data_IF_472476229566
#
_entry.id   IF_472476229566
#
_cell.length_a   1.000
_cell.length_b   1.000
_cell.length_c   1.000
_cell.angle_alpha   90.00
_cell.angle_beta   90.00
_cell.angle_gamma   90.00
#
_symmetry.space_group_name_H-M   'P 1'
#
loop_
_entity.id
_entity.type
_entity.pdbx_description
1 polymer ?
#
# COMPACT_ATOMS: atom_id res chain seq x y z
N UNK A 1 7.69 6.14 11.92
CA UNK A 1 8.38 5.63 10.52
C UNK A 1 7.58 4.10 10.00
N UNK A 2 8.12 2.95 10.68
CA UNK A 2 7.55 1.71 10.68
C UNK A 2 6.25 1.09 10.02
N UNK A 3 5.14 1.89 10.94
CA UNK A 3 4.11 1.76 11.08
C UNK A 3 3.50 2.24 9.42
N UNK A 4 3.67 3.59 9.63
CA UNK A 4 3.46 4.39 8.26
C UNK A 4 4.19 3.41 7.09
N UNK A 5 4.87 2.95 6.63
CA UNK A 5 5.59 2.46 5.78
C UNK A 5 4.31 1.19 5.64
N UNK A 6 3.98 0.25 6.67
CA UNK A 6 3.17 -0.74 6.67
C UNK A 6 1.77 -0.16 6.24
N UNK A 7 1.13 0.92 6.41
CA UNK A 7 -0.21 1.38 6.09
C UNK A 7 -0.11 2.26 4.63
N UNK A 8 0.97 2.90 4.34
CA UNK A 8 1.20 2.89 2.46
C UNK A 8 1.13 1.77 1.80
N UNK A 9 2.09 0.77 1.96
CA UNK A 9 2.10 -0.40 1.43
C UNK A 9 0.57 -1.23 1.49
N UNK A 10 0.02 -1.27 2.37
CA UNK A 10 -1.14 -1.92 2.46
C UNK A 10 -2.20 -1.03 1.58
N UNK A 11 -2.29 0.10 1.86
CA UNK A 11 -2.94 0.94 0.77
C UNK A 11 -2.67 0.68 -0.85
N UNK A 12 -2.39 0.55 -0.90
CA UNK A 12 -1.54 0.16 -2.61
C UNK A 12 -1.77 -1.38 -2.69
N UNK A 13 -1.91 -2.32 -2.12
CA UNK A 13 -2.18 -3.87 -2.24
C UNK A 13 -4.03 -3.81 -2.40
N UNK A 14 -4.33 -3.00 -1.01
CA UNK A 14 -5.75 -3.01 -0.57
C UNK A 14 -6.55 -2.55 -1.99
N UNK A 15 -6.26 -1.31 -2.38
CA UNK A 15 -7.08 -0.40 -3.63
C UNK A 15 -6.71 -1.70 -4.75
N UNK A 16 -5.59 -2.00 -5.07
CA UNK A 16 -5.59 -2.97 -6.49
C UNK A 16 -6.49 -3.96 -5.96
N UNK A 17 -6.63 -5.04 -5.01
CA UNK A 17 -7.30 -6.04 -4.49
C UNK A 17 -9.01 -6.35 -4.54
N UNK A 18 -9.26 -4.55 -4.64
CA UNK A 18 -10.62 -3.93 -4.92
C UNK A 18 -11.20 -3.97 -6.11
N UNK A 19 -9.91 -3.52 -7.17
CA UNK A 19 -10.27 -3.66 -8.59
C UNK A 19 -11.29 -4.63 -9.36
N UNK A 20 -11.08 -5.88 -9.08
CA UNK A 20 -12.08 -6.94 -9.64
C UNK A 20 -13.92 -6.81 -9.53
N UNK A 21 -13.76 -6.33 -7.49
CA UNK A 21 -14.93 -6.31 -7.27
C UNK A 21 -15.72 -5.17 -7.32
N UNK A 22 -14.91 -3.75 -7.59
CA UNK A 22 -16.01 -2.71 -8.14
C UNK A 22 -16.57 -2.54 -9.01
N UNK A 23 -17.84 -2.50 -9.58
CA UNK A 23 -18.98 -2.29 -10.30
C UNK A 23 -19.38 -1.40 -10.87
N UNK A 24 -19.47 -0.19 -9.77
CA UNK A 24 -19.44 0.99 -10.37
C UNK A 24 -18.30 2.11 -10.94
N UNK A 25 -18.09 2.57 -12.35
CA UNK A 25 -17.32 2.78 -12.84
C UNK A 25 -16.57 4.54 -11.99
N UNK A 26 -17.50 5.14 -11.61
CA UNK A 26 -17.57 6.24 -10.81
C UNK A 26 -16.66 6.04 -9.37
N UNK A 27 -16.76 4.99 -8.75
CA UNK A 27 -16.14 4.16 -7.53
C UNK A 27 -14.97 3.62 -7.66
N UNK A 28 -14.90 3.35 -9.20
CA UNK A 28 -13.35 2.84 -9.86
C UNK A 28 -12.69 3.45 -10.31
N UNK A 29 -13.19 4.89 -10.53
CA UNK A 29 -12.36 6.18 -10.75
C UNK A 29 -11.26 6.81 -9.57
N UNK A 30 -12.70 7.11 -8.16
CA UNK A 30 -12.11 7.28 -6.90
C UNK A 30 -11.12 6.46 -6.70
N UNK A 31 -10.79 4.76 -6.33
CA UNK A 31 -10.17 4.18 -6.12
C UNK A 31 -8.80 4.57 -7.12
N UNK A 32 -9.05 4.20 -8.35
CA UNK A 32 -7.70 4.61 -9.09
C UNK A 32 -7.28 6.03 -9.07
N UNK A 33 -7.70 6.53 -8.49
CA UNK A 33 -7.11 8.34 -7.73
C UNK A 33 -6.49 7.82 -6.30
N UNK A 34 -6.78 7.32 -5.99
CA UNK A 34 -6.10 6.87 -4.71
C UNK A 34 -4.67 6.04 -4.49
N UNK A 35 -4.96 4.90 -5.11
CA UNK A 35 -3.78 3.82 -5.35
C UNK A 35 -2.19 4.87 -6.13
N UNK A 36 -2.66 5.39 -6.95
CA UNK A 36 -1.13 5.97 -6.94
C UNK A 36 -0.67 7.43 -5.82
N UNK A 37 -1.61 7.82 -5.25
CA UNK A 37 -1.28 8.73 -3.93
C UNK A 37 -0.28 7.59 -3.25
N UNK A 38 -0.89 6.40 -2.84
CA UNK A 38 -0.36 5.74 -1.56
C UNK A 38 0.69 4.90 -2.15
N UNK A 39 1.15 4.50 -3.20
CA UNK A 39 1.86 4.37 -4.20
C UNK A 39 3.40 5.49 -3.85
N UNK A 40 3.24 6.72 -4.00
CA UNK A 40 3.96 7.78 -3.37
C UNK A 40 4.32 7.73 -2.08
N UNK A 41 3.31 7.75 -1.38
CA UNK A 41 3.83 8.11 0.46
C UNK A 41 4.42 7.11 0.75
N UNK A 42 4.45 5.23 -0.19
CA UNK A 42 5.09 4.30 0.10
C UNK A 42 6.49 4.37 -0.21
N UNK A 43 6.87 4.67 -1.18
CA UNK A 43 7.99 5.20 -2.19
C UNK A 43 9.07 6.11 -1.20
N UNK A 44 7.40 7.61 -0.66
CA UNK A 44 8.91 8.68 0.20
C UNK A 44 9.16 8.14 1.69
N UNK A 45 8.28 7.29 2.19
CA UNK A 45 8.67 6.75 3.57
C UNK A 45 9.49 5.47 3.33
N UNK A 46 9.84 5.35 2.26
CA UNK A 46 11.23 4.15 1.79
C UNK A 46 12.29 4.77 2.31
N UNK A 47 12.21 6.26 1.31
CA UNK A 47 13.33 6.81 0.89
C UNK A 47 14.03 7.66 2.46
N UNK A 48 12.87 7.66 3.25
CA UNK A 48 13.13 8.56 4.65
C UNK A 48 13.84 7.51 5.67
N UNK A 49 13.11 6.05 5.46
CA UNK A 49 13.85 5.21 6.43
C UNK A 49 14.90 4.70 5.88
N UNK A 50 15.22 4.38 4.70
CA UNK A 50 16.26 3.89 4.32
C UNK A 50 17.31 4.52 3.80
N UNK A 51 17.38 6.21 3.71
CA UNK A 51 18.29 7.07 3.14
C UNK A 51 18.46 6.58 1.58
N UNK A 52 17.43 6.14 0.42
CA UNK A 52 17.37 5.80 -0.93
C UNK A 52 18.23 4.28 -0.99
N UNK A 53 17.70 3.19 -0.02
CA UNK A 53 18.09 2.00 -0.11
C UNK A 53 18.05 1.71 -1.52
N UNK A 54 18.81 0.40 -1.72
CA UNK A 54 18.83 0.34 -3.23
C UNK A 54 19.05 -1.46 -3.22
N UNK A 55 18.16 -2.19 -1.86
CA UNK A 55 17.51 -3.49 -2.13
C UNK A 55 15.93 -3.42 -2.07
N UNK A 56 15.42 -4.31 -2.76
CA UNK A 56 14.00 -4.56 -2.95
C UNK A 56 13.34 -4.12 -1.39
N UNK A 57 14.06 -4.60 -0.13
CA UNK A 57 12.54 -4.32 0.83
C UNK A 57 13.44 -2.93 1.25
N UNK A 58 14.30 -2.13 0.73
CA UNK A 58 14.66 -0.67 1.32
C UNK A 58 14.48 0.50 -0.20
N UNK A 59 14.30 0.20 -1.40
CA UNK A 59 14.43 0.97 -2.55
C UNK A 59 12.70 1.58 -2.61
N UNK A 60 12.81 3.00 -2.35
CA UNK A 60 11.27 3.61 -2.91
C UNK A 60 10.34 2.63 -3.87
N UNK A 61 10.89 2.25 -4.90
CA UNK A 61 10.25 1.35 -5.79
C UNK A 61 10.91 -0.14 -6.14
N UNK A 62 10.39 -1.04 -5.30
CA UNK A 62 10.66 -2.35 -5.09
C UNK A 62 10.58 -2.98 -5.42
N UNK A 63 9.71 -2.72 -6.88
CA UNK A 63 9.42 -3.91 -8.31
C UNK A 63 8.69 -2.84 -9.22
N UNK A 64 8.68 -3.54 -10.16
CA UNK A 64 7.96 -3.14 -11.60
C UNK A 64 6.24 -2.97 -11.61
N UNK A 65 6.06 -4.15 -10.83
CA UNK A 65 4.24 -4.48 -10.87
C UNK A 65 3.81 -4.38 -9.16
N UNK A 66 2.73 -4.34 -8.83
CA UNK A 66 2.05 -4.80 -7.68
C UNK A 66 0.41 -5.29 -7.67
N UNK A 67 0.76 -6.51 -6.93
CA UNK A 67 -0.49 -7.44 -6.78
C UNK A 67 -1.71 -6.77 -5.64
N UNK A 68 -2.53 -6.84 -5.96
CA UNK A 68 -3.65 -6.71 -4.67
C UNK A 68 -3.58 -8.05 -3.79
N UNK A 69 -4.10 -7.76 -2.75
CA UNK A 69 -4.04 -8.73 -1.52
C UNK A 69 -5.87 -8.57 -1.34
N UNK A 70 -5.59 -9.64 -0.38
CA UNK A 70 -7.25 -9.89 0.23
C UNK A 70 -7.40 -9.29 1.18
N UNK A 71 -9.10 -9.94 1.90
CA UNK A 71 -9.11 -8.16 2.82
C UNK A 71 -8.53 -8.85 4.41
N UNK A 72 -8.56 -10.44 4.54
CA UNK A 72 -7.73 -11.26 5.22
C UNK A 72 -6.16 -10.95 5.57
N UNK A 73 -5.26 -10.55 4.28
CA UNK A 73 -3.93 -10.23 4.44
C UNK A 73 -3.66 -8.48 4.83
N UNK A 74 -4.52 -7.88 4.09
CA UNK A 74 -4.39 -6.26 4.67
C UNK A 74 -5.05 -6.54 6.04
N UNK A 75 -5.73 -6.90 6.63
CA UNK A 75 -6.53 -6.76 8.02
C UNK A 75 -4.82 -7.27 8.68
N UNK A 76 -4.44 -8.21 8.68
CA UNK A 76 -3.49 -8.98 9.22
C UNK A 76 -2.58 -7.90 9.81
N UNK A 77 -2.01 -7.26 8.09
CA UNK A 77 -0.87 -6.67 8.04
C UNK A 77 -1.01 -4.97 8.99
N UNK A 78 -2.20 -4.90 8.92
CA UNK A 78 -2.71 -3.39 9.97
C UNK A 78 -2.81 -3.27 11.11
N UNK A 79 -3.34 -4.90 11.51
CA UNK A 79 -3.06 -5.17 12.97
C UNK A 79 -1.79 -5.55 13.53
N UNK A 80 -0.70 -6.16 13.18
CA UNK A 80 0.26 -6.18 13.22
C UNK A 80 1.15 -5.05 13.48
N UNK A 81 0.26 -3.73 13.03
CA UNK A 81 1.48 -2.28 13.81
C UNK A 81 0.55 -2.24 14.99
N UNK A 82 -0.53 -2.44 15.28
CA UNK A 82 -1.23 -2.20 16.52
C UNK A 82 -2.20 -0.45 16.08
N UNK A 83 -2.41 -0.56 15.10
CA UNK A 83 -2.97 0.53 14.23
C UNK A 83 -4.64 0.32 14.61
N UNK A 84 -4.74 -1.40 14.69
CA UNK A 84 -6.69 -1.76 14.80
C UNK A 84 -6.17 -2.47 16.17
N UNK A 85 -7.48 -1.74 17.42
CA UNK A 85 -6.91 -2.33 18.39
C UNK A 85 -8.67 -2.61 18.54
N UNK A 86 -8.79 -3.95 19.08
CA UNK A 86 -9.93 -4.82 18.92
C UNK A 86 -9.77 -6.63 18.50
#
# INVERSE_FOLDING_TARGET
AATAQVLEDTGVHAYLGQVPLIKTKAVLLGAGRILPVEARHAAWIRDIRFSGGTTAPTTPAPAPFEDGFSKAKVLAAVRATGFIVG
#
